data_IF_147536395035
#
_entry.id   IF_147536395035
#
_cell.length_a   1.000
_cell.length_b   1.000
_cell.length_c   1.000
_cell.angle_alpha   90.00
_cell.angle_beta   90.00
_cell.angle_gamma   90.00
#
_symmetry.space_group_name_H-M   'P 1'
#
loop_
_entity.id
_entity.type
_entity.pdbx_description
1 polymer ?
#
# COMPACT_ATOMS: atom_id res chain seq x y z
N UNK A 1 12.24 -29.81 -35.13
CA UNK A 1 11.94 -30.44 -33.68
C UNK A 1 12.99 -30.80 -32.97
N UNK A 2 13.67 -29.32 -32.32
CA UNK A 2 14.29 -29.55 -31.25
C UNK A 2 14.88 -27.72 -30.49
N UNK A 3 13.64 -26.83 -30.89
CA UNK A 3 13.90 -25.58 -30.05
C UNK A 3 13.44 -25.90 -28.07
N UNK A 4 12.79 -26.69 -27.80
CA UNK A 4 11.91 -26.78 -26.75
C UNK A 4 12.85 -27.52 -25.76
N UNK A 5 13.85 -28.50 -26.27
CA UNK A 5 14.26 -29.66 -25.17
C UNK A 5 15.76 -28.36 -24.62
N UNK A 6 15.96 -27.81 -25.61
CA UNK A 6 17.13 -26.57 -24.88
C UNK A 6 16.81 -25.92 -23.84
N UNK A 7 15.58 -24.83 -24.17
CA UNK A 7 14.87 -24.27 -23.15
C UNK A 7 14.92 -24.53 -21.48
N UNK A 8 13.68 -25.78 -21.96
CA UNK A 8 13.87 -26.59 -20.31
C UNK A 8 15.02 -27.05 -20.05
N UNK A 9 16.45 -27.93 -20.48
CA UNK A 9 16.93 -28.13 -19.82
C UNK A 9 18.11 -26.54 -19.45
N UNK A 10 18.16 -25.98 -19.93
CA UNK A 10 19.07 -23.88 -18.93
C UNK A 10 17.91 -24.00 -18.15
N UNK A 11 16.73 -23.53 -18.61
CA UNK A 11 15.62 -23.23 -16.86
C UNK A 11 16.26 -24.01 -15.74
N UNK A 12 16.32 -25.55 -15.88
CA UNK A 12 16.13 -26.69 -14.66
C UNK A 12 17.87 -26.34 -14.50
N UNK A 13 18.69 -26.42 -15.45
CA UNK A 13 20.03 -25.70 -14.53
C UNK A 13 20.29 -24.60 -13.89
N UNK A 14 19.67 -23.60 -14.58
CA UNK A 14 19.55 -22.17 -13.56
C UNK A 14 18.84 -22.40 -12.45
N UNK A 15 17.68 -23.31 -12.20
CA UNK A 15 16.92 -23.42 -10.82
C UNK A 15 18.03 -24.00 -9.75
N UNK A 16 18.55 -25.27 -10.40
CA UNK A 16 19.43 -26.09 -9.70
C UNK A 16 20.56 -25.07 -9.01
N UNK A 17 21.06 -24.31 -9.94
CA UNK A 17 22.30 -23.37 -8.91
C UNK A 17 21.77 -22.53 -8.42
N UNK A 18 20.82 -21.88 -8.29
CA UNK A 18 19.91 -20.72 -7.62
C UNK A 18 19.83 -21.54 -6.66
N UNK A 19 18.74 -22.37 -6.34
CA UNK A 19 18.38 -23.39 -5.38
C UNK A 19 19.92 -23.88 -4.57
N UNK A 20 21.10 -24.09 -5.03
CA UNK A 20 21.94 -24.10 -4.53
C UNK A 20 22.88 -23.32 -3.72
N UNK A 21 21.86 -21.68 -3.64
CA UNK A 21 22.37 -21.15 -2.95
C UNK A 21 21.83 -20.83 -1.75
N UNK A 22 20.64 -21.39 -1.68
CA UNK A 22 20.43 -21.45 -0.25
C UNK A 22 21.26 -21.59 0.80
N UNK A 23 20.93 -20.78 2.08
CA UNK A 23 22.06 -21.00 3.28
C UNK A 23 21.16 -21.68 4.07
N UNK A 24 21.76 -22.41 5.32
CA UNK A 24 21.49 -23.01 5.99
C UNK A 24 20.27 -22.18 7.23
N UNK A 25 20.57 -20.72 7.11
CA UNK A 25 19.92 -20.37 7.76
C UNK A 25 18.34 -19.57 7.34
N UNK A 26 18.61 -20.09 5.78
CA UNK A 26 17.19 -19.38 5.21
C UNK A 26 16.20 -20.69 4.91
N UNK A 27 17.04 -21.92 4.69
CA UNK A 27 16.40 -23.23 4.80
C UNK A 27 15.87 -23.15 6.02
N UNK A 28 16.16 -23.13 7.37
CA UNK A 28 15.94 -23.37 8.46
C UNK A 28 14.42 -22.61 9.22
N UNK A 29 14.91 -20.90 8.51
CA UNK A 29 13.74 -19.99 9.11
C UNK A 29 13.86 -18.89 7.22
N UNK A 30 12.41 -19.90 6.49
CA UNK A 30 12.24 -19.16 5.63
C UNK A 30 11.81 -18.14 5.85
N UNK A 31 11.02 -17.77 6.43
CA UNK A 31 9.82 -16.46 6.35
C UNK A 31 10.65 -15.49 6.83
N UNK A 32 12.11 -15.43 8.15
CA UNK A 32 12.90 -14.34 8.47
C UNK A 32 14.09 -13.82 7.23
N UNK A 33 14.06 -15.21 6.35
CA UNK A 33 14.69 -14.82 5.04
C UNK A 33 14.55 -13.56 4.10
N UNK A 34 12.93 -13.43 4.24
CA UNK A 34 12.11 -12.59 3.34
C UNK A 34 11.75 -11.64 4.29
N UNK A 35 12.34 -11.03 5.08
CA UNK A 35 12.22 -9.83 6.69
C UNK A 35 12.59 -8.67 5.63
N UNK A 36 12.07 -7.31 6.01
CA UNK A 36 13.06 -6.49 5.44
C UNK A 36 13.89 -6.38 6.58
N UNK A 37 15.12 -5.59 6.25
CA UNK A 37 16.38 -5.30 6.43
C UNK A 37 16.27 -3.82 7.62
N UNK A 38 16.19 -4.09 8.69
CA UNK A 38 15.80 -2.77 9.98
C UNK A 38 16.60 -1.50 9.43
N UNK A 39 15.82 -0.13 9.77
CA UNK A 39 16.12 1.07 9.69
C UNK A 39 17.18 1.09 11.12
N UNK A 40 18.73 0.49 10.96
CA UNK A 40 19.52 0.80 12.02
C UNK A 40 20.49 2.03 12.28
N UNK A 41 20.18 3.09 11.60
CA UNK A 41 20.84 4.55 11.41
C UNK A 41 20.01 5.59 12.16
N UNK A 42 18.72 5.26 12.27
CA UNK A 42 17.87 6.24 12.96
C UNK A 42 16.77 5.65 13.88
N UNK A 43 17.39 5.93 15.30
CA UNK A 43 16.07 5.16 16.75
C UNK A 43 14.71 5.35 16.25
N UNK A 44 14.62 6.48 15.72
CA UNK A 44 12.76 6.82 15.17
C UNK A 44 12.58 5.65 14.94
N UNK A 45 13.16 4.87 14.35
CA UNK A 45 12.09 3.64 13.20
C UNK A 45 12.55 2.17 14.47
N UNK A 46 13.30 2.11 15.62
CA UNK A 46 13.68 1.24 16.30
C UNK A 46 12.15 0.60 16.80
N UNK A 47 12.15 -0.70 16.73
CA UNK A 47 10.59 -1.59 17.03
C UNK A 47 10.39 -1.60 18.59
N UNK A 48 9.25 -1.10 19.32
CA UNK A 48 9.91 -1.26 21.00
C UNK A 48 9.49 -2.37 21.02
N UNK A 49 9.97 -2.77 22.29
CA UNK A 49 10.04 -4.32 23.15
C UNK A 49 8.66 -4.50 23.38
N UNK A 50 7.85 -3.94 23.65
CA UNK A 50 6.05 -4.18 24.64
C UNK A 50 5.47 -3.88 23.41
N UNK A 51 4.18 -4.56 23.86
CA UNK A 51 2.68 -4.67 22.73
C UNK A 51 2.22 -3.39 23.28
N UNK A 52 1.85 -2.64 21.97
CA UNK A 52 1.72 -1.64 21.66
C UNK A 52 -0.09 -1.33 21.78
N UNK A 53 -1.02 -0.25 21.83
CA UNK A 53 -2.59 -0.60 21.77
C UNK A 53 -2.10 0.62 20.40
N UNK A 54 -3.55 -0.08 19.70
CA UNK A 54 -3.67 0.90 18.61
C UNK A 54 -4.25 2.51 18.82
N UNK A 55 -3.55 3.38 17.89
CA UNK A 55 -3.81 4.63 17.65
C UNK A 55 -2.66 5.16 18.72
N UNK A 56 -2.37 4.78 19.92
CA UNK A 56 -1.56 4.72 21.28
C UNK A 56 0.03 5.66 19.98
N UNK A 57 -0.13 7.14 20.61
CA UNK A 57 1.27 7.77 20.35
C UNK A 57 2.70 7.28 21.39
N UNK A 58 3.47 6.79 20.37
CA UNK A 58 4.73 5.90 20.97
C UNK A 58 6.06 7.17 21.24
N UNK A 59 5.78 7.99 20.06
CA UNK A 59 6.73 9.20 20.13
C UNK A 59 6.66 9.79 18.55
N UNK A 60 7.36 10.97 18.43
CA UNK A 60 7.33 12.15 17.53
C UNK A 60 8.68 12.47 17.92
N UNK A 61 8.73 13.66 16.40
CA UNK A 61 9.74 14.05 16.45
C UNK A 61 9.44 15.40 15.32
N UNK A 62 9.77 16.88 15.63
CA UNK A 62 9.89 17.69 14.59
C UNK A 62 10.87 17.03 13.12
N UNK A 63 10.69 17.08 12.07
CA UNK A 63 11.82 16.63 11.02
C UNK A 63 11.93 18.04 9.53
N UNK A 64 13.04 17.55 9.23
CA UNK A 64 13.66 18.47 8.38
C UNK A 64 13.88 17.83 6.43
N UNK A 65 13.18 18.08 5.65
CA UNK A 65 12.97 17.11 4.35
C UNK A 65 14.70 17.05 4.27
N UNK A 66 15.34 16.22 3.53
CA UNK A 66 16.24 16.62 2.23
C UNK A 66 16.43 17.88 1.58
N UNK A 67 15.53 18.24 1.38
CA UNK A 67 15.78 19.88 0.62
C UNK A 67 14.96 20.43 2.24
N UNK A 68 14.97 22.13 1.76
CA UNK A 68 14.12 22.89 2.27
C UNK A 68 12.69 23.09 2.26
N UNK A 69 11.71 23.05 3.31
CA UNK A 69 10.26 23.22 2.58
C UNK A 69 9.93 24.18 3.42
N UNK A 70 10.51 25.58 3.64
CA UNK A 70 10.14 26.87 4.57
C UNK A 70 8.99 27.17 4.57
N UNK A 71 8.03 26.77 3.78
CA UNK A 71 6.64 26.73 4.00
C UNK A 71 5.93 25.81 4.50
N UNK A 72 6.24 24.42 5.11
CA UNK A 72 5.85 23.38 5.30
C UNK A 72 6.59 22.74 6.67
N UNK A 73 5.62 22.78 7.97
CA UNK A 73 6.24 22.02 9.00
C UNK A 73 6.10 20.35 8.77
N UNK A 74 7.18 19.95 9.22
CA UNK A 74 6.82 18.37 9.31
C UNK A 74 7.01 17.96 10.63
N UNK A 75 6.22 17.13 10.80
CA UNK A 75 6.32 16.20 12.19
C UNK A 75 6.09 14.30 11.99
N UNK A 76 7.60 13.97 12.26
CA UNK A 76 6.91 12.31 12.36
C UNK A 76 6.52 11.63 13.02
N UNK A 77 5.72 11.04 13.51
CA UNK A 77 5.09 10.06 14.63
C UNK A 77 5.21 8.66 14.55
N UNK A 78 5.12 7.79 15.93
CA UNK A 78 4.70 6.55 15.42
C UNK A 78 3.88 5.84 16.80
N UNK A 79 2.94 5.68 16.04
CA UNK A 79 1.80 5.15 16.99
C UNK A 79 1.59 3.27 16.84
N UNK A 80 1.11 2.83 18.35
CA UNK A 80 0.95 1.39 18.34
C UNK A 80 -0.35 1.20 16.56
N UNK A 81 -0.26 -0.51 16.56
CA UNK A 81 -1.26 -0.79 15.01
C UNK A 81 -1.60 -2.09 15.55
N UNK A 82 -2.23 -2.75 14.59
CA UNK A 82 -2.58 -4.44 14.84
C UNK A 82 -2.23 -4.27 13.24
N UNK A 83 -1.45 -5.58 12.95
CA UNK A 83 -1.33 -6.49 11.65
C UNK A 83 -2.22 -7.39 11.05
N UNK A 84 -2.29 -7.57 10.22
CA UNK A 84 -3.20 -9.06 9.10
C UNK A 84 -3.48 -9.52 10.44
N UNK A 85 -3.04 -10.24 11.23
CA UNK A 85 -3.26 -11.03 12.04
C UNK A 85 -3.36 -10.91 13.87
N UNK A 86 -3.93 -9.74 13.44
CA UNK A 86 -3.98 -9.29 15.44
C UNK A 86 -3.12 -9.26 15.97
N UNK A 87 -1.70 -9.31 15.60
CA UNK A 87 -0.74 -8.90 16.77
C UNK A 87 -0.19 -7.29 16.50
N UNK A 88 0.02 -6.76 17.80
CA UNK A 88 0.77 -5.56 18.24
C UNK A 88 2.18 -5.59 16.75
N UNK A 89 2.10 -3.80 16.21
CA UNK A 89 3.26 -3.86 15.51
C UNK A 89 2.96 -2.08 15.90
N UNK A 90 4.42 -1.49 15.72
CA UNK A 90 4.51 -0.16 15.24
C UNK A 90 4.22 0.59 13.91
N UNK A 91 3.63 1.14 13.80
CA UNK A 91 3.19 2.25 12.35
C UNK A 91 3.81 3.49 12.52
N UNK A 92 4.39 4.21 11.77
CA UNK A 92 5.19 5.49 11.18
C UNK A 92 4.00 6.25 10.46
N UNK A 93 4.21 7.79 10.92
CA UNK A 93 3.78 8.75 9.61
C UNK A 93 4.64 10.05 9.78
N UNK A 94 3.78 11.03 8.44
CA UNK A 94 4.44 12.53 8.73
C UNK A 94 3.23 12.88 8.71
N UNK A 95 3.04 13.69 9.39
CA UNK A 95 2.04 15.05 9.07
C UNK A 95 2.92 16.12 8.22
N UNK A 96 2.15 16.71 6.95
CA UNK A 96 2.74 17.53 6.50
C UNK A 96 2.04 18.67 6.41
N UNK A 97 2.11 20.30 7.11
CA UNK A 97 1.40 21.00 7.65
C UNK A 97 2.36 22.56 6.81
N UNK A 98 1.08 23.06 6.26
CA UNK A 98 1.23 24.49 5.82
C UNK A 98 1.35 25.57 6.65
N UNK A 99 2.49 26.45 6.80
CA UNK A 99 3.01 27.36 8.18
C UNK A 99 1.82 28.64 7.90
N UNK A 100 1.65 28.92 6.89
CA UNK A 100 0.39 29.99 7.06
C UNK A 100 -0.88 29.26 7.71
N UNK A 101 -1.73 30.39 8.27
CA UNK A 101 -2.89 29.86 9.02
C UNK A 101 -4.23 29.45 8.24
N UNK A 102 -4.75 28.76 8.55
CA UNK A 102 -6.04 27.84 8.18
C UNK A 102 -6.88 29.44 7.91
N UNK A 103 -7.60 29.31 6.76
CA UNK A 103 -8.21 30.54 6.68
C UNK A 103 -9.84 30.36 5.71
N UNK A 104 -10.19 28.92 5.89
CA UNK A 104 -11.75 28.75 5.93
C UNK A 104 -12.32 28.84 7.48
N UNK A 105 -13.37 27.81 7.32
CA UNK A 105 -14.84 27.95 8.01
C UNK A 105 -13.88 26.72 8.97
N UNK A 106 -14.31 26.68 10.28
CA UNK A 106 -13.80 25.59 11.09
C UNK A 106 -12.11 25.39 11.40
N UNK A 107 -11.99 24.01 11.83
CA UNK A 107 -10.70 23.53 12.11
C UNK A 107 -10.70 23.22 10.59
N UNK A 108 -8.60 22.77 10.60
CA UNK A 108 -7.77 23.10 9.77
C UNK A 108 -7.78 21.49 8.44
N UNK A 109 -8.63 20.81 7.28
CA UNK A 109 -8.43 20.17 6.74
C UNK A 109 -7.89 19.22 6.76
N UNK A 110 -7.73 17.55 6.43
CA UNK A 110 -6.63 16.83 6.73
C UNK A 110 -6.63 16.06 5.64
N UNK A 111 -6.35 15.86 4.37
CA UNK A 111 -6.20 14.36 3.84
C UNK A 111 -5.27 13.62 4.50
N UNK A 112 -5.60 12.33 4.06
CA UNK A 112 -4.88 10.90 4.27
C UNK A 112 -4.30 10.53 3.17
N UNK A 113 -3.38 11.04 2.69
CA UNK A 113 -2.07 10.47 1.63
C UNK A 113 -1.76 9.44 1.58
N UNK A 114 -2.81 8.35 1.71
CA UNK A 114 -2.00 7.01 0.76
C UNK A 114 -0.72 6.90 -0.08
N UNK A 115 0.32 6.95 -0.11
CA UNK A 115 1.78 6.62 -0.89
C UNK A 115 1.40 5.25 -2.22
N UNK A 116 1.17 5.45 -3.38
CA UNK A 116 2.05 3.83 -4.08
C UNK A 116 3.53 3.65 -3.60
N UNK A 117 3.59 2.60 -1.80
CA UNK A 117 4.49 2.71 -1.64
C UNK A 117 4.89 1.56 -2.38
N UNK A 118 4.55 0.71 -2.69
CA UNK A 118 4.79 -0.70 -3.84
C UNK A 118 6.33 -1.30 -3.66
N UNK A 119 6.98 -1.27 -2.53
CA UNK A 119 8.47 -1.34 -2.14
C UNK A 119 8.25 -2.39 -1.03
N UNK A 120 9.53 -3.24 -1.09
CA UNK A 120 9.85 -4.58 0.08
C UNK A 120 11.24 -3.82 1.34
N UNK A 121 11.71 -2.73 1.17
CA UNK A 121 12.69 -2.39 2.18
C UNK A 121 12.39 -1.26 2.93
N UNK A 122 12.33 -1.34 4.52
CA UNK A 122 12.06 -0.47 5.18
C UNK A 122 12.67 0.94 4.69
N UNK A 123 13.55 1.33 4.82
CA UNK A 123 14.00 2.53 4.22
C UNK A 123 13.32 2.96 2.75
N UNK A 124 12.44 2.76 2.15
CA UNK A 124 11.40 2.85 0.75
C UNK A 124 10.23 3.48 1.32
N UNK A 125 10.18 3.06 2.64
CA UNK A 125 8.77 3.86 3.58
C UNK A 125 8.15 5.62 3.26
N UNK A 126 7.35 5.80 3.33
CA UNK A 126 6.83 7.33 3.37
C UNK A 126 7.95 8.33 4.01
N UNK A 127 7.70 8.00 5.49
CA UNK A 127 8.27 8.82 6.32
C UNK A 127 9.68 9.04 6.53
N UNK A 128 10.37 7.91 5.95
CA UNK A 128 11.74 7.75 6.03
C UNK A 128 12.24 8.63 4.47
N UNK A 129 11.83 8.72 3.54
CA UNK A 129 12.16 8.45 2.12
C UNK A 129 11.45 10.64 2.52
N UNK A 130 10.65 10.81 3.17
CA UNK A 130 10.29 12.16 3.17
C UNK A 130 11.33 13.03 3.38
N UNK A 131 12.06 12.34 4.49
CA UNK A 131 13.98 13.45 5.15
C UNK A 131 14.71 13.12 4.51
N UNK A 132 14.73 11.49 3.54
CA UNK A 132 16.39 10.98 3.40
C UNK A 132 16.38 11.36 1.82
N UNK A 133 15.51 11.56 1.18
CA UNK A 133 15.01 11.19 -0.48
C UNK A 133 14.69 11.93 -1.61
N UNK A 134 14.54 12.03 -2.35
CA UNK A 134 13.91 12.55 -3.49
C UNK A 134 12.83 12.32 -4.12
N UNK A 135 11.72 12.94 -4.33
CA UNK A 135 10.23 12.38 -4.53
C UNK A 135 9.69 11.27 -3.66
N UNK A 136 8.27 11.40 -3.35
CA UNK A 136 7.28 11.05 -2.19
C UNK A 136 6.23 10.16 -2.94
N UNK A 137 6.00 10.66 -4.01
CA UNK A 137 4.17 10.14 -4.41
C UNK A 137 4.15 10.05 -6.04
N UNK A 138 3.91 9.48 -6.66
CA UNK A 138 3.58 9.57 -8.23
C UNK A 138 2.09 9.26 -8.48
N UNK A 139 0.81 9.92 -8.82
CA UNK A 139 1.39 11.27 -9.68
C UNK A 139 2.18 11.90 -8.42
N UNK A 140 2.39 13.26 -8.21
CA UNK A 140 3.03 14.57 -7.51
C UNK A 140 1.51 15.07 -6.56
N UNK A 141 0.90 14.59 -5.71
CA UNK A 141 -0.08 15.55 -5.49
C UNK A 141 -0.37 16.35 -3.99
N UNK A 142 0.66 15.98 -3.37
CA UNK A 142 1.05 16.09 -2.14
C UNK A 142 1.07 17.96 -2.19
N UNK A 143 1.54 18.34 -2.64
CA UNK A 143 1.78 20.05 -2.96
C UNK A 143 0.61 20.81 -3.31
N UNK A 144 -0.32 19.87 -4.36
CA UNK A 144 -1.30 20.31 -4.26
C UNK A 144 -2.77 20.49 -3.44
N UNK A 145 -2.80 19.57 -2.51
CA UNK A 145 -3.26 19.61 -1.09
C UNK A 145 -2.36 20.92 -0.19
N UNK A 146 -1.16 21.17 0.14
CA UNK A 146 -0.87 21.87 0.77
C UNK A 146 -1.03 23.25 0.43
N UNK A 147 -1.05 23.37 -1.27
CA UNK A 147 -1.49 24.60 -1.56
C UNK A 147 -2.78 25.16 -1.81
N UNK A 148 -3.68 23.85 -1.38
CA UNK A 148 -5.22 24.31 -0.55
C UNK A 148 -5.45 24.83 0.80
N UNK A 149 -4.42 24.45 1.08
CA UNK A 149 -4.22 25.01 2.75
C UNK A 149 -4.72 23.52 3.74
N UNK A 150 -4.88 22.77 3.18
CA UNK A 150 -4.70 21.39 4.00
C UNK A 150 -3.86 20.74 4.71
N UNK A 151 -3.84 20.12 6.26
CA UNK A 151 -2.41 19.36 6.59
C UNK A 151 -2.76 17.94 5.83
N UNK A 152 -1.45 17.34 5.45
CA UNK A 152 -1.41 16.47 5.06
C UNK A 152 -0.72 15.16 5.90
N UNK A 153 -1.77 14.45 6.09
CA UNK A 153 -1.14 12.77 6.77
C UNK A 153 -0.81 12.08 5.84
N UNK A 154 0.55 11.02 5.54
CA UNK A 154 0.79 10.16 5.50
C UNK A 154 1.49 8.94 5.59
N UNK A 155 0.52 7.84 5.90
CA UNK A 155 0.48 6.79 6.80
C UNK A 155 1.78 5.78 5.98
N UNK A 156 2.80 5.05 6.95
CA UNK A 156 3.28 3.96 6.20
C UNK A 156 2.67 2.35 6.32
N UNK A 157 1.44 2.88 5.70
CA UNK A 157 1.18 2.00 5.78
C UNK A 157 1.38 0.21 5.23
N UNK A 158 2.74 0.35 4.41
CA UNK A 158 2.99 -1.33 4.57
C UNK A 158 3.42 -1.67 5.91
N UNK A 159 3.53 -0.86 6.98
CA UNK A 159 3.79 -1.79 8.11
C UNK A 159 5.11 -1.77 8.32
N UNK A 160 5.78 -2.16 9.45
CA UNK A 160 6.97 -2.21 10.15
C UNK A 160 7.93 -3.32 9.25
N UNK A 161 7.04 -4.45 8.74
CA UNK A 161 7.37 -5.72 7.59
C UNK A 161 7.26 -4.93 6.40
N UNK A 162 6.86 -3.70 5.93
CA UNK A 162 6.68 -3.75 4.00
C UNK A 162 5.91 -4.62 3.72
N UNK A 163 4.84 -5.13 4.13
CA UNK A 163 3.38 -5.93 3.60
C UNK A 163 3.33 -5.21 2.64
N UNK A 164 3.67 -5.62 1.02
CA UNK A 164 2.99 -4.90 -0.20
C UNK A 164 1.86 -5.30 -0.21
N UNK A 165 0.74 -4.67 -0.74
CA UNK A 165 -0.29 -5.64 -0.87
C UNK A 165 -1.29 -6.20 0.26
N UNK A 166 -0.68 -5.96 1.52
CA UNK A 166 -1.66 -6.39 2.51
C UNK A 166 -2.55 -5.30 2.88
N UNK A 167 -3.83 -5.27 2.96
CA UNK A 167 -4.83 -4.67 2.86
C UNK A 167 -5.01 -4.28 4.13
N UNK A 168 -5.60 -5.38 4.72
CA UNK A 168 -5.83 -5.28 6.28
C UNK A 168 -5.00 -4.35 7.02
N UNK A 169 -2.99 -4.77 7.23
CA UNK A 169 -2.11 -4.07 8.09
C UNK A 169 -2.22 -2.63 7.04
N UNK A 170 -2.57 -2.55 6.19
CA UNK A 170 -2.80 -0.93 5.49
C UNK A 170 -3.84 -0.30 6.13
N UNK A 171 -4.87 -1.08 5.79
CA UNK A 171 -6.36 0.02 6.85
C UNK A 171 -6.17 0.14 8.12
N UNK A 172 -5.10 -1.08 9.10
CA UNK A 172 -5.36 -0.28 10.52
C UNK A 172 -4.09 0.65 10.53
N UNK A 173 -3.06 0.79 9.74
CA UNK A 173 -2.10 1.38 9.69
C UNK A 173 -2.01 2.88 9.68
N UNK A 174 -3.02 3.37 8.73
CA UNK A 174 -3.79 4.42 8.05
C UNK A 174 -4.76 4.81 9.40
N UNK A 175 -5.82 3.94 9.81
CA UNK A 175 -6.67 4.89 10.89
C UNK A 175 -5.95 4.84 12.42
N UNK A 176 -5.20 4.27 12.48
CA UNK A 176 -4.11 4.46 13.69
C UNK A 176 -3.04 5.63 13.47
N UNK A 177 -2.79 5.60 12.32
CA UNK A 177 -2.16 6.90 11.91
C UNK A 177 -3.13 8.52 12.32
N UNK A 178 -4.15 8.34 12.09
CA UNK A 178 -5.49 9.48 12.01
C UNK A 178 -5.75 9.29 13.88
N UNK A 179 -5.88 7.92 14.36
CA UNK A 179 -5.53 8.31 16.02
C UNK A 179 -4.27 9.09 16.39
N UNK A 180 -3.50 8.98 15.83
CA UNK A 180 -2.01 9.41 16.35
C UNK A 180 -2.03 10.65 16.15
N UNK A 181 -2.00 11.38 15.05
CA UNK A 181 -2.61 12.43 14.78
C UNK A 181 -3.32 13.84 15.90
N UNK A 182 -4.50 12.55 15.83
CA UNK A 182 -5.40 13.18 17.31
C UNK A 182 -4.68 13.43 18.52
N UNK A 183 -4.09 12.08 18.87
CA UNK A 183 -3.24 11.99 20.09
C UNK A 183 -1.65 13.74 19.85
N UNK A 184 -1.02 13.44 19.03
CA UNK A 184 -0.07 14.59 18.69
C UNK A 184 -0.72 15.76 18.57
N UNK A 185 -1.66 16.23 18.17
CA UNK A 185 -2.44 17.47 18.30
C UNK A 185 -3.65 17.49 18.10
N UNK A 186 -4.40 17.44 19.48
CA UNK A 186 -6.21 17.80 19.51
C UNK A 186 -7.04 18.35 19.05
N UNK A 187 -6.25 19.50 18.45
CA UNK A 187 -7.13 20.56 17.21
C UNK A 187 -7.62 19.79 16.16
N UNK A 188 -6.96 18.26 15.55
CA UNK A 188 -7.58 17.17 14.69
C UNK A 188 -8.55 16.63 14.73
N UNK A 189 -8.98 16.63 15.93
CA UNK A 189 -10.07 15.40 16.43
C UNK A 189 -11.28 16.19 16.13
N UNK A 190 -11.31 17.17 15.51
CA UNK A 190 -12.65 17.89 15.15
C UNK A 190 -12.62 18.10 13.59
N UNK A 191 -11.60 18.08 12.91
CA UNK A 191 -10.76 18.52 11.30
C UNK A 191 -11.98 17.15 10.65
N UNK A 192 -12.15 17.85 9.50
CA UNK A 192 -12.92 17.29 8.41
C UNK A 192 -11.75 16.55 7.60
N UNK A 193 -11.54 15.13 7.97
CA UNK A 193 -10.83 14.09 7.01
C UNK A 193 -11.32 13.47 6.08
N UNK A 194 -10.43 13.38 5.07
CA UNK A 194 -10.47 12.48 3.69
C UNK A 194 -9.43 11.54 3.61
N UNK A 195 -9.65 10.40 3.00
CA UNK A 195 -8.46 9.77 2.54
C UNK A 195 -8.60 9.85 0.77
N UNK A 196 -7.49 9.58 0.55
CA UNK A 196 -6.66 9.68 -0.82
C UNK A 196 -5.77 8.69 -0.97
N UNK A 197 -5.76 7.51 -2.47
CA UNK A 197 -4.80 7.05 -2.52
C UNK A 197 -5.17 6.35 -4.16
N UNK A 198 -4.16 6.23 -4.55
CA UNK A 198 -3.63 5.78 -6.39
C UNK A 198 -3.19 4.69 -6.42
N UNK A 199 -3.40 3.77 -6.93
CA UNK A 199 -2.58 2.43 -7.40
C UNK A 199 -2.29 1.57 -6.82
N UNK A 200 -1.55 1.01 -6.03
CA UNK A 200 -0.85 0.41 -4.26
C UNK A 200 -1.75 1.74 -3.09
N UNK A 201 -1.87 2.73 -3.16
CA UNK A 201 -1.98 3.29 -2.32
C UNK A 201 -3.83 3.45 -2.27
N UNK A 202 -3.96 2.78 -3.40
CA UNK A 202 -5.40 2.56 -3.44
C UNK A 202 -6.09 1.63 -2.64
N UNK A 203 -4.95 0.42 -2.51
CA UNK A 203 -5.37 -0.77 -1.83
C UNK A 203 -5.93 -0.08 -0.01
N UNK A 204 -4.92 0.70 0.96
CA UNK A 204 -4.56 0.93 1.69
C UNK A 204 -5.89 2.13 2.38
N UNK A 205 -6.34 2.86 1.01
CA UNK A 205 -7.77 3.73 0.94
C UNK A 205 -8.87 2.85 0.93
N UNK A 206 -8.90 2.33 0.18
CA UNK A 206 -10.35 1.04 0.41
C UNK A 206 -10.61 0.45 1.33
N UNK A 207 -9.10 -0.18 1.91
CA UNK A 207 -9.58 -1.14 3.54
C UNK A 207 -9.15 -0.48 4.59
N UNK A 208 -9.20 0.73 4.48
CA UNK A 208 -9.61 1.61 5.40
C UNK A 208 -10.71 2.41 5.99
N UNK A 209 -11.26 2.34 4.35
CA UNK A 209 -12.79 3.04 4.35
C UNK A 209 -13.79 1.68 4.80
N UNK A 210 -13.43 0.66 4.53
CA UNK A 210 -14.38 -0.90 4.78
C UNK A 210 -14.09 -0.83 6.23
N UNK A 211 -12.72 -0.87 7.43
CA UNK A 211 -12.38 -1.03 8.01
C UNK A 211 -13.18 0.04 9.20
N UNK A 212 -12.91 1.13 8.63
CA UNK A 212 -13.09 2.28 9.66
C UNK A 212 -14.50 2.27 10.32
N UNK A 213 -15.81 1.01 10.25
CA UNK A 213 -16.94 0.98 11.31
C UNK A 213 -16.70 0.38 12.18
N UNK A 214 -15.89 -0.77 11.95
CA UNK A 214 -15.42 -1.81 12.68
C UNK A 214 -14.02 -1.68 13.55
N UNK A 215 -13.27 -1.13 13.04
CA UNK A 215 -11.74 -0.79 13.90
C UNK A 215 -11.94 0.92 14.53
N UNK A 216 -12.01 1.61 14.16
CA UNK A 216 -12.37 2.94 14.36
C UNK A 216 -13.26 3.85 14.33
N UNK A 217 -14.08 3.42 14.67
CA UNK A 217 -16.17 3.98 14.43
C UNK A 217 -15.83 5.23 15.17
N UNK A 218 -14.85 5.21 15.93
CA UNK A 218 -14.87 6.88 16.84
C UNK A 218 -14.41 8.68 15.97
N UNK A 219 -13.53 7.82 14.25
CA UNK A 219 -13.08 8.98 13.89
C UNK A 219 -13.88 9.09 12.70
N UNK A 220 -14.28 10.87 12.75
CA UNK A 220 -14.76 11.45 12.08
C UNK A 220 -14.09 11.46 10.16
N UNK A 221 -14.95 10.77 9.49
CA UNK A 221 -14.29 10.65 8.30
C UNK A 221 -15.43 11.27 7.46
N UNK A 222 -14.87 12.27 6.51
CA UNK A 222 -15.96 12.65 5.46
C UNK A 222 -15.98 12.11 4.15
N UNK A 223 -14.89 11.23 4.23
CA UNK A 223 -15.10 9.93 2.90
C UNK A 223 -13.28 9.60 1.98
N UNK A 224 -13.66 9.04 0.94
CA UNK A 224 -12.32 8.24 0.66
C UNK A 224 -12.51 8.30 -0.66
N UNK A 225 -11.46 8.89 -1.45
CA UNK A 225 -10.73 8.63 -2.65
C UNK A 225 -9.64 7.40 -3.74
N UNK A 226 -10.17 7.07 -4.49
CA UNK A 226 -8.92 5.73 -4.32
C UNK A 226 -9.10 5.80 -6.02
N UNK A 227 -8.20 5.33 -6.85
CA UNK A 227 -8.06 5.09 -7.96
C UNK A 227 -7.05 4.29 -8.78
N UNK A 228 -7.49 3.91 -10.03
CA UNK A 228 -6.04 2.78 -10.47
C UNK A 228 -6.47 1.47 -9.69
N UNK A 229 -7.25 0.96 -8.76
CA UNK A 229 -7.20 0.11 -7.52
C UNK A 229 -6.95 -1.14 -7.70
N UNK A 230 -6.19 -2.01 -7.10
CA UNK A 230 -5.63 -3.17 -7.44
C UNK A 230 -6.22 -4.09 -5.80
N UNK A 231 -7.88 -3.61 -5.81
CA UNK A 231 -7.96 -4.56 -4.46
C UNK A 231 -8.60 -6.58 -4.46
N UNK A 232 -7.87 -6.58 -5.58
CA UNK A 232 -7.98 -8.13 -5.73
C UNK A 232 -6.93 -8.53 -6.75
N UNK A 233 -5.87 -9.12 -6.13
CA UNK A 233 -4.76 -9.28 -6.18
C UNK A 233 -4.70 -10.74 -7.04
N UNK A 234 -5.86 -11.54 -6.56
CA UNK A 234 -6.20 -12.82 -7.99
C UNK A 234 -6.40 -12.39 -8.97
N UNK A 235 -6.86 -11.69 -9.58
CA UNK A 235 -7.36 -11.07 -10.99
C UNK A 235 -6.00 -10.21 -11.23
N UNK A 236 -4.78 -9.76 -10.62
CA UNK A 236 -3.36 -9.04 -11.29
C UNK A 236 -2.73 -10.52 -11.99
N UNK A 237 -2.92 -11.58 -10.94
CA UNK A 237 -2.32 -13.28 -11.98
C UNK A 237 -2.19 -12.88 -13.53
N UNK A 238 -3.91 -12.74 -13.90
CA UNK A 238 -4.13 -12.43 -15.56
C UNK A 238 -3.07 -11.65 -16.20
N UNK A 239 -3.03 -10.60 -15.92
CA UNK A 239 -2.48 -9.24 -16.13
C UNK A 239 -0.65 -9.09 -15.94
N UNK A 240 -0.33 -9.38 -14.64
CA UNK A 240 1.17 -9.42 -14.22
C UNK A 240 2.18 -10.43 -14.24
N UNK A 241 1.57 -11.42 -14.06
CA UNK A 241 2.52 -12.57 -14.24
C UNK A 241 2.85 -13.20 -15.17
N UNK A 242 4.27 -13.00 -15.20
CA UNK A 242 4.76 -13.66 -16.58
C UNK A 242 4.96 -12.37 -17.55
N UNK A 243 4.58 -11.05 -17.11
CA UNK A 243 4.84 -9.68 -17.89
C UNK A 243 5.54 -8.46 -17.50
N UNK A 244 5.28 -7.31 -18.35
CA UNK A 244 6.49 -6.87 -17.75
C UNK A 244 6.18 -5.91 -16.01
N UNK A 245 4.83 -6.29 -15.67
CA UNK A 245 4.16 -6.27 -14.23
C UNK A 245 4.57 -7.58 -13.20
N UNK A 246 5.57 -8.58 -14.02
CA UNK A 246 6.00 -10.10 -13.09
C UNK A 246 6.44 -9.12 -11.86
N UNK A 247 7.88 -8.16 -11.79
CA UNK A 247 8.45 -7.55 -10.62
C UNK A 247 7.36 -7.50 -9.28
N UNK A 248 6.45 -6.45 -9.85
CA UNK A 248 5.22 -5.50 -8.88
C UNK A 248 4.53 -6.95 -8.31
N UNK A 249 4.34 -8.01 -9.06
CA UNK A 249 3.10 -9.04 -8.74
C UNK A 249 3.89 -9.91 -7.96
N UNK A 250 5.16 -10.39 -7.90
CA UNK A 250 6.40 -10.81 -7.00
C UNK A 250 5.99 -10.22 -5.79
N UNK A 251 6.53 -9.00 -6.02
CA UNK A 251 6.80 -8.24 -4.75
C UNK A 251 5.51 -8.20 -3.95
N UNK A 252 4.34 -8.17 -4.41
CA UNK A 252 2.97 -8.10 -3.47
C UNK A 252 2.82 -10.12 -2.79
N UNK A 253 3.34 -10.44 -3.72
CA UNK A 253 3.28 -11.61 -2.92
C UNK A 253 3.98 -11.96 -1.90
N UNK A 254 4.94 -11.31 -1.59
CA UNK A 254 6.39 -11.66 -0.53
C UNK A 254 5.65 -10.74 0.46
N UNK A 255 5.35 -9.84 -0.05
CA UNK A 255 4.40 -8.76 0.93
C UNK A 255 3.33 -9.38 1.65
N UNK A 256 2.53 -9.91 0.67
CA UNK A 256 1.65 -10.16 1.85
C UNK A 256 2.17 -11.44 2.88
N UNK A 257 2.76 -12.59 1.89
CA UNK A 257 3.71 -13.53 2.86
C UNK A 257 4.82 -13.08 4.35
N UNK A 258 4.84 -11.62 4.48
CA UNK A 258 5.69 -11.60 5.35
C UNK A 258 4.52 -11.25 6.49
N UNK A 259 3.15 -11.57 5.75
CA UNK A 259 2.14 -10.94 7.19
C UNK A 259 1.63 -12.72 7.30
N UNK A 260 1.49 -13.36 6.04
CA UNK A 260 0.96 -14.91 6.30
C UNK A 260 1.98 -16.04 6.13
N UNK A 261 2.93 -16.20 6.87
CA UNK A 261 3.70 -17.27 6.86
C UNK A 261 3.24 -18.54 6.11
N UNK A 262 2.20 -18.91 5.84
CA UNK A 262 1.24 -20.03 5.38
C UNK A 262 1.75 -19.71 4.07
N UNK A 263 2.07 -18.90 3.42
CA UNK A 263 2.09 -18.39 2.24
C UNK A 263 3.91 -18.85 2.10
N UNK A 264 4.89 -18.49 2.74
CA UNK A 264 6.13 -19.18 2.45
C UNK A 264 6.48 -20.23 2.39
N UNK A 265 5.79 -21.15 2.94
CA UNK A 265 5.63 -22.61 2.55
C UNK A 265 5.52 -22.91 1.44
N UNK A 266 4.61 -22.40 0.39
CA UNK A 266 4.64 -22.49 -1.15
C UNK A 266 5.42 -22.10 -1.87
N UNK A 267 6.71 -21.31 -1.46
CA UNK A 267 8.00 -20.91 -1.80
C UNK A 267 8.86 -21.84 -2.23
N UNK A 268 9.09 -22.40 -3.58
CA UNK A 268 10.49 -23.29 -3.57
C UNK A 268 12.15 -22.53 -2.90
N UNK A 269 12.96 -23.24 -2.94
CA UNK A 269 14.19 -23.42 -2.52
C UNK A 269 15.01 -21.63 -3.26
N UNK A 270 14.85 -21.93 -4.90
CA UNK A 270 14.56 -20.75 -5.55
C UNK A 270 13.79 -19.46 -5.36
N UNK A 271 12.86 -19.90 -4.96
CA UNK A 271 11.87 -18.67 -4.84
C UNK A 271 12.20 -17.99 -3.39
N UNK A 272 12.38 -18.60 -2.08
CA UNK A 272 12.81 -18.26 -1.31
C UNK A 272 14.61 -17.47 -1.33
N UNK A 273 15.33 -18.19 -2.22
CA UNK A 273 16.42 -16.93 -2.36
C UNK A 273 16.26 -15.93 -3.17
N UNK A 274 15.33 -15.92 -4.41
CA UNK A 274 14.88 -15.33 -4.98
C UNK A 274 14.29 -13.97 -4.46
N UNK A 275 13.61 -14.17 -3.41
CA UNK A 275 12.97 -13.25 -2.84
C UNK A 275 13.31 -12.44 -1.63
N UNK A 276 14.77 -13.17 -1.16
CA UNK A 276 15.78 -12.11 -0.23
C UNK A 276 16.50 -11.83 -0.99
N UNK A 277 17.25 -11.99 -2.04
CA UNK A 277 17.60 -11.07 -3.01
C UNK A 277 17.10 -9.90 -3.20
N UNK A 278 15.87 -9.82 -3.33
CA UNK A 278 14.90 -8.21 -3.66
C UNK A 278 14.45 -7.73 -2.28
N UNK A 279 14.35 -8.45 -0.67
CA UNK A 279 13.66 -7.79 0.01
C UNK A 279 13.80 -6.88 0.57
N UNK A 280 14.91 -6.07 -0.20
CA UNK A 280 15.26 -4.53 0.43
C UNK A 280 14.89 -3.61 -0.84
N UNK A 281 14.56 -3.73 -2.11
CA UNK A 281 14.57 -2.68 -2.93
C UNK A 281 12.89 -1.95 -2.80
N UNK A 282 13.02 -1.15 -3.04
CA UNK A 282 12.05 0.13 -4.16
C UNK A 282 11.22 -0.12 -5.10
N UNK A 283 10.57 0.36 -5.18
CA UNK A 283 9.23 0.09 -6.53
C UNK A 283 9.87 0.79 -7.81
N UNK A 284 11.01 1.14 -8.09
CA UNK A 284 11.50 1.29 -9.25
C UNK A 284 12.33 -0.13 -9.55
N UNK A 285 13.49 -0.39 -8.74
CA UNK A 285 14.02 -1.62 -9.09
C UNK A 285 13.17 -2.53 -8.93
N UNK A 286 12.12 -2.92 -8.25
CA UNK A 286 10.84 -3.63 -8.57
C UNK A 286 10.70 -3.95 -9.96
N UNK A 287 10.18 -2.77 -10.34
CA UNK A 287 9.38 -2.83 -11.53
C UNK A 287 9.87 -3.20 -12.58
N UNK A 288 11.73 -2.95 -12.46
CA UNK A 288 12.86 -3.24 -13.67
C UNK A 288 12.69 -4.42 -13.20
N UNK A 289 12.95 -5.08 -12.04
CA UNK A 289 13.08 -6.83 -12.41
C UNK A 289 11.68 -7.94 -13.30
N UNK A 290 10.94 -7.11 -13.62
CA UNK A 290 9.74 -7.08 -14.36
C UNK A 290 10.22 -7.49 -15.77
N UNK A 291 11.53 -7.35 -16.06
CA UNK A 291 11.79 -7.20 -17.58
C UNK A 291 12.30 -8.91 -17.48
N UNK A 292 12.62 -9.68 -16.55
CA UNK A 292 12.71 -11.08 -16.56
C UNK A 292 11.01 -11.87 -16.64
N UNK A 293 10.29 -11.12 -16.90
CA UNK A 293 8.96 -11.92 -17.12
C UNK A 293 8.76 -13.37 -16.50
N UNK A 294 9.40 -13.31 -15.23
CA UNK A 294 9.39 -14.07 -14.47
C UNK A 294 8.01 -14.95 -14.30
N UNK A 295 7.48 -16.36 -14.08
CA UNK A 295 6.05 -16.78 -13.99
C UNK A 295 6.31 -17.39 -12.86
N UNK A 296 5.34 -16.72 -11.38
CA UNK A 296 5.91 -17.25 -10.26
C UNK A 296 5.23 -18.93 -9.60
N UNK A 297 5.07 -18.98 -11.18
CA UNK A 297 4.56 -20.53 -10.72
C UNK A 297 5.77 -21.74 -10.43
N UNK A 298 6.83 -20.89 -11.75
CA UNK A 298 8.35 -21.33 -11.45
C UNK A 298 9.05 -21.33 -10.44
N UNK A 299 8.51 -20.85 -9.18
CA UNK A 299 9.45 -20.03 -8.39
C UNK A 299 8.94 -20.81 -7.11
N UNK A 300 7.35 -21.48 -7.08
CA UNK A 300 6.90 -22.55 -5.91
C UNK A 300 7.13 -23.81 -6.01
N UNK A 301 6.88 -24.62 -5.08
CA UNK A 301 7.28 -26.07 -4.56
C UNK A 301 5.95 -26.55 -5.31
N UNK A 302 5.14 -26.08 -5.62
CA UNK A 302 3.65 -26.80 -6.61
C UNK A 302 3.41 -25.58 -8.18
N UNK A 303 3.11 -26.17 -9.08
CA UNK A 303 3.27 -25.33 -10.53
C UNK A 303 1.80 -24.72 -10.16
N UNK A 304 1.11 -25.86 -9.52
CA UNK A 304 -0.50 -24.78 -9.51
C UNK A 304 -0.57 -24.21 -7.99
N UNK A 305 0.40 -23.61 -7.71
CA UNK A 305 -0.01 -22.95 -6.31
C UNK A 305 -1.17 -21.69 -6.52
N UNK A 306 -1.34 -20.88 -7.12
CA UNK A 306 -2.26 -20.30 -7.24
C UNK A 306 -3.98 -20.96 -7.29
N UNK A 307 -3.69 -22.07 -7.08
CA UNK A 307 -4.86 -23.01 -7.29
C UNK A 307 -5.34 -23.65 -5.42
N UNK A 308 -3.98 -23.00 -5.01
CA UNK A 308 -3.56 -23.74 -3.61
C UNK A 308 -4.83 -23.85 -2.62
N UNK A 309 -5.15 -24.26 -1.17
CA UNK A 309 -5.87 -23.90 -0.52
C UNK A 309 -5.41 -22.20 0.12
N UNK A 310 -4.67 -22.99 0.45
CA UNK A 310 -4.09 -21.30 1.20
C UNK A 310 -3.78 -20.09 -0.16
N UNK A 311 -3.49 -19.95 -1.01
CA UNK A 311 -3.71 -19.15 -1.74
C UNK A 311 -4.68 -18.68 -1.88
N UNK A 312 -5.78 -18.96 -1.90
CA UNK A 312 -7.59 -18.99 -2.22
C UNK A 312 -7.49 -18.58 -0.14
N UNK A 313 -7.45 -18.90 0.19
CA UNK A 313 -7.68 -18.13 1.75
C UNK A 313 -7.05 -16.94 2.07
N UNK A 314 -5.59 -16.91 1.25
CA UNK A 314 -5.15 -15.38 1.63
C UNK A 314 -5.53 -14.82 0.44
N UNK A 315 -5.80 -14.62 -0.86
CA UNK A 315 -6.55 -13.70 -1.72
C UNK A 315 -7.95 -13.39 -1.12
N UNK A 316 -8.81 -14.84 -0.70
CA UNK A 316 -10.34 -14.18 -0.23
C UNK A 316 -10.23 -13.10 1.11
N UNK A 317 -9.19 -13.44 2.12
CA UNK A 317 -9.36 -12.88 2.98
C UNK A 317 -8.28 -11.34 2.93
N UNK A 318 -8.30 -10.91 1.87
CA UNK A 318 -7.01 -9.52 1.76
C UNK A 318 -8.07 -9.37 0.42
N UNK A 319 -8.80 -9.60 0.08
CA UNK A 319 -10.02 -8.96 -1.14
C UNK A 319 -11.22 -8.10 -0.36
N UNK A 320 -11.21 -6.88 -0.29
CA UNK A 320 -12.30 -6.35 0.11
C UNK A 320 -13.75 -6.31 -0.58
N UNK A 321 -15.10 -6.08 0.46
CA UNK A 321 -16.26 -5.93 -0.35
C UNK A 321 -17.43 -7.02 1.03
N UNK A 322 -16.55 -7.81 1.75
CA UNK A 322 -16.79 -8.56 2.70
C UNK A 322 -17.33 -7.91 4.18
N UNK A 323 -17.49 -6.33 4.18
CA UNK A 323 -17.95 -5.37 4.93
C UNK A 323 -17.98 -4.56 4.05
N UNK A 324 -18.92 -3.02 4.21
CA UNK A 324 -19.04 -2.01 3.31
C UNK A 324 -18.63 -0.82 4.72
N UNK A 325 -18.11 0.75 3.99
CA UNK A 325 -18.04 1.93 4.72
C UNK A 325 -19.49 2.16 4.61
N UNK A 326 -19.59 3.28 6.07
CA UNK A 326 -20.26 3.77 6.52
C UNK A 326 -20.16 5.76 5.79
N UNK A 327 -18.86 5.81 5.25
CA UNK A 327 -18.76 6.75 4.91
C UNK A 327 -18.82 7.06 3.15
N UNK A 328 -19.09 8.29 2.35
CA UNK A 328 -18.75 8.33 0.93
C UNK A 328 -17.64 7.73 0.35
N UNK A 329 -17.16 7.04 -0.63
CA UNK A 329 -15.89 6.58 -1.45
C UNK A 329 -16.83 6.99 -2.73
N UNK A 330 -15.40 7.06 -3.18
CA UNK A 330 -15.26 7.38 -4.84
C UNK A 330 -14.31 6.51 -5.18
N UNK A 331 -14.23 5.86 -6.60
CA UNK A 331 -13.45 5.14 -7.22
C UNK A 331 -13.20 6.52 -8.99
N UNK A 332 -11.83 6.18 -9.09
CA UNK A 332 -11.55 6.43 -10.32
C UNK A 332 -11.11 5.46 -11.17
N UNK A 333 -10.69 4.93 -12.38
CA UNK A 333 -10.44 4.15 -13.12
C UNK A 333 -9.69 4.49 -14.89
N UNK A 334 -8.62 4.76 -15.46
CA UNK A 334 -8.41 4.56 -16.73
C UNK A 334 -9.11 3.42 -17.24
N UNK A 335 -10.08 3.73 -17.92
CA UNK A 335 -11.54 3.13 -18.56
C UNK A 335 -12.28 3.35 -19.17
N UNK A 336 -12.11 4.69 -19.28
CA UNK A 336 -13.07 5.57 -20.63
C UNK A 336 -13.23 4.98 -21.68
N UNK A 337 -11.69 4.61 -22.57
CA UNK A 337 -11.57 3.98 -23.81
C UNK A 337 -10.94 2.91 -23.62
N UNK A 338 -11.85 1.65 -23.73
CA UNK A 338 -11.08 0.73 -24.19
C UNK A 338 -9.75 0.17 -24.48
N UNK A 339 -9.53 0.75 -25.74
CA UNK A 339 -8.05 0.69 -26.87
C UNK A 339 -7.04 1.31 -25.50
N UNK A 340 -7.11 2.50 -24.41
CA UNK A 340 -6.31 2.62 -24.01
C UNK A 340 -6.33 2.96 -22.11
N UNK A 341 -7.23 1.81 -22.29
CA UNK A 341 -7.79 1.18 -20.83
C UNK A 341 -6.16 1.13 -19.81
N UNK A 342 -6.35 1.05 -18.66
CA UNK A 342 -5.46 0.53 -17.45
C UNK A 342 -5.89 -1.21 -18.25
N UNK A 343 -4.08 -1.55 -18.53
CA UNK A 343 -3.94 -3.37 -18.71
C UNK A 343 -2.91 -3.87 -17.53
N UNK A 344 -2.72 -3.16 -16.23
CA UNK A 344 -1.74 -3.72 -15.74
C UNK A 344 -3.19 -4.13 -14.31
N UNK A 345 -3.99 -3.24 -14.01
CA UNK A 345 -4.84 -3.14 -12.92
C UNK A 345 -6.29 -3.56 -13.31
N UNK A 346 -6.92 -4.87 -13.57
CA UNK A 346 -7.86 -4.82 -14.14
C UNK A 346 -9.10 -3.66 -13.25
N UNK A 347 -10.20 -3.22 -14.43
CA UNK A 347 -11.24 -3.00 -13.70
C UNK A 347 -12.23 -3.63 -13.55
N UNK A 348 -12.54 -4.51 -13.86
CA UNK A 348 -13.50 -5.69 -12.88
C UNK A 348 -13.18 -5.69 -11.43
N UNK A 349 -11.86 -5.66 -10.80
CA UNK A 349 -11.96 -5.73 -9.88
C UNK A 349 -12.36 -4.52 -8.55
N UNK A 350 -12.70 -3.08 -9.10
CA UNK A 350 -12.62 -2.10 -8.92
C UNK A 350 -14.59 -2.20 -8.56
N UNK A 351 -15.11 -2.62 -10.03
CA UNK A 351 -16.47 -2.72 -10.32
C UNK A 351 -16.80 -3.83 -9.36
N UNK A 352 -16.38 -5.03 -8.73
CA UNK A 352 -17.04 -6.00 -8.29
C UNK A 352 -16.77 -5.27 -6.83
N UNK A 353 -15.78 -4.60 -6.33
CA UNK A 353 -15.98 -3.59 -5.21
C UNK A 353 -17.21 -2.85 -5.02
N UNK A 354 -17.37 -1.92 -5.70
CA UNK A 354 -18.53 -1.10 -5.67
C UNK A 354 -20.11 -1.62 -5.92
N UNK A 355 -19.78 -2.79 -6.75
CA UNK A 355 -21.00 -3.73 -6.60
C UNK A 355 -21.52 -4.41 -5.29
N UNK A 356 -20.53 -5.07 -4.74
CA UNK A 356 -20.56 -5.68 -3.09
C UNK A 356 -20.67 -4.10 -2.06
N UNK A 357 -20.13 -3.38 -2.27
CA UNK A 357 -20.49 -2.23 -1.38
C UNK A 357 -21.89 -1.29 -1.43
N UNK A 358 -22.19 -1.39 -2.46
CA UNK A 358 -23.70 -0.58 -2.95
C UNK A 358 -24.72 -1.60 -2.53
N UNK A 359 -24.70 -3.17 -2.63
CA UNK A 359 -25.10 -4.15 -2.28
C UNK A 359 -25.12 -3.85 -1.14
N UNK A 360 -24.51 -3.64 0.00
CA UNK A 360 -24.70 -3.55 1.44
C UNK A 360 -25.08 -1.71 1.74
N UNK A 361 -25.69 -1.23 1.09
CA UNK A 361 -25.98 0.25 1.41
C UNK A 361 -25.12 1.32 1.24
N UNK A 362 -23.79 0.93 1.12
CA UNK A 362 -22.77 2.57 0.72
C UNK A 362 -23.09 3.11 -0.20
N UNK A 363 -22.62 4.18 0.16
CA UNK A 363 -23.03 5.60 -1.20
C UNK A 363 -21.48 5.24 -1.71
N UNK A 364 -21.26 4.73 -2.87
CA UNK A 364 -19.94 4.50 -3.79
C UNK A 364 -20.39 5.09 -5.17
N UNK A 365 -19.79 6.04 -5.18
CA UNK A 365 -19.21 6.67 -7.01
C UNK A 365 -18.22 5.57 -7.65
N UNK A 366 -18.44 5.48 -9.24
CA UNK A 366 -17.49 5.29 -9.42
C UNK A 366 -17.54 6.22 -11.25
N UNK A 367 -16.24 6.63 -11.38
CA UNK A 367 -16.16 7.43 -12.46
C UNK A 367 -14.56 6.48 -13.66
N UNK A 368 -15.11 6.32 -14.51
CA UNK A 368 -14.55 6.00 -15.47
C UNK A 368 -13.75 7.17 -16.21
N UNK A 369 -12.37 7.12 -16.74
CA UNK A 369 -11.23 8.30 -17.05
C UNK A 369 -10.81 8.06 -18.17
N UNK A 370 -10.07 8.44 -18.64
CA UNK A 370 -9.18 8.79 -19.89
C UNK A 370 -7.83 8.10 -19.51
N UNK A 371 -7.09 7.13 -20.39
CA UNK A 371 -5.87 6.83 -20.31
C UNK A 371 -5.64 5.58 -19.66
N UNK A 372 -4.30 5.40 -19.83
CA UNK A 372 -4.07 3.53 -19.19
C UNK A 372 -3.64 4.19 -17.68
N UNK A 373 -2.99 3.38 -16.81
CA UNK A 373 -2.96 2.93 -15.72
C UNK A 373 -2.34 4.23 -14.76
N UNK A 374 -1.53 5.21 -16.02
CA UNK A 374 -0.33 6.36 -15.16
C UNK A 374 -1.55 7.81 -15.92
N UNK A 375 -2.08 7.58 -16.89
CA UNK A 375 -2.31 8.78 -17.64
C UNK A 375 -4.33 8.87 -16.99
N UNK A 376 -4.95 7.82 -16.57
CA UNK A 376 -5.70 7.64 -15.52
C UNK A 376 -5.66 8.64 -14.51
N UNK A 377 -4.32 8.45 -13.76
CA UNK A 377 -4.08 9.07 -12.71
C UNK A 377 -4.04 10.12 -12.53
N UNK A 378 -3.93 10.49 -13.83
CA UNK A 378 -3.42 12.43 -14.77
C UNK A 378 -5.10 12.73 -14.56
N UNK A 379 -5.44 12.24 -15.15
CA UNK A 379 -6.66 13.01 -15.96
C UNK A 379 -7.95 12.43 -15.14
N UNK A 380 -8.15 11.71 -13.79
CA UNK A 380 -8.48 11.61 -12.57
C UNK A 380 -8.54 12.42 -11.72
N UNK A 381 -7.11 12.99 -11.57
CA UNK A 381 -6.93 13.96 -10.54
C UNK A 381 -8.11 14.94 -10.48
N UNK A 382 -8.17 15.89 -11.06
CA UNK A 382 -9.35 16.79 -10.93
C UNK A 382 -11.18 16.38 -10.82
N UNK A 383 -11.21 15.55 -10.95
CA UNK A 383 -12.10 14.69 -10.28
C UNK A 383 -11.74 14.46 -8.65
N UNK A 384 -11.24 13.76 -7.79
CA UNK A 384 -10.75 13.07 -6.75
C UNK A 384 -10.69 14.44 -5.96
N UNK A 385 -9.80 15.43 -6.63
CA UNK A 385 -9.67 16.78 -5.68
C UNK A 385 -10.72 17.51 -5.84
N UNK A 386 -12.05 17.46 -7.12
CA UNK A 386 -13.24 18.06 -6.35
C UNK A 386 -14.14 17.34 -5.98
N UNK A 387 -13.68 16.85 -5.71
CA UNK A 387 -14.95 15.20 -4.49
C UNK A 387 -14.09 15.49 -2.85
N UNK A 388 -13.07 15.27 -2.86
CA UNK A 388 -12.46 15.99 -1.04
C UNK A 388 -13.04 17.30 -0.83
N UNK A 389 -12.60 18.13 -1.74
CA UNK A 389 -12.80 19.75 -1.61
C UNK A 389 -14.85 20.12 -1.30
N UNK A 390 -15.33 19.35 -2.04
CA UNK A 390 -16.86 19.16 -1.56
C UNK A 390 -17.03 18.74 0.23
N UNK A 391 -16.41 17.31 -0.03
CA UNK A 391 -16.58 17.15 1.41
C UNK A 391 -16.50 17.78 2.63
N UNK A 392 -15.06 18.75 2.35
CA UNK A 392 -14.20 19.55 3.41
C UNK A 392 -15.81 20.97 3.55
N UNK A 393 -16.24 21.21 2.58
CA UNK A 393 -17.18 22.27 2.69
C UNK A 393 -19.03 22.30 3.14
N UNK A 394 -19.10 20.46 2.86
CA UNK A 394 -20.57 20.00 3.53
C UNK A 394 -20.65 19.91 4.70
N UNK A 395 -20.05 20.37 5.61
CA UNK A 395 -19.06 20.26 6.81
C UNK A 395 -19.38 21.35 7.82
#
# INVERSE_FOLDING_TARGET
>A
MTRTGGTMALSRSMNRLIAGRITPEMAADPHAAILPTPIADDSFFDTPDHDLSPGVLVRHRDATGWFPRPRTRLRQFMVGSTDALGRSVPVTATLMEPRRPWRGSGTRPVVVHNVAIDSLGTRSTPSYRIVHGVGQDFPTVVPLWLQRGYAVLIPDHQGPRMAYAEGTMAGHAVLDSIRGLVALDPSYATSPTALYGYSGGAIATAWAAQLHPSYAPELVLRGAVAGGSPVDVGLLRGTMNGTLGAGLFGAAIIGMAREHPALVEQFSPTGIVLASMIKDLSVVPLALSGLARLRLERLSVDPGVFESATARAVIEANTPGADAPVVPVAFYHGAAVPRFADRWIPEQGVLNLVDAWRGRGADVEYRPVFGDHFVGALSGLPFAMRWIDARFRDG
#
